data_IF_120535126804
#
_entry.id   IF_120535126804
#
_cell.length_a   1.000
_cell.length_b   1.000
_cell.length_c   1.000
_cell.angle_alpha   90.00
_cell.angle_beta   90.00
_cell.angle_gamma   90.00
#
_symmetry.space_group_name_H-M   'P 1'
#
loop_
_entity.id
_entity.type
_entity.pdbx_description
1 polymer ?
#
# COMPACT_ATOMS: atom_id res chain seq x y z
N UNK A 1 24.54 15.76 20.75
CA UNK A 1 23.83 14.65 21.09
C UNK A 1 22.51 14.94 19.86
N UNK A 2 22.97 14.17 18.52
CA UNK A 2 22.22 14.63 17.27
C UNK A 2 21.05 14.13 17.41
N UNK A 3 19.86 14.66 17.35
CA UNK A 3 18.23 13.93 17.43
C UNK A 3 18.48 13.67 15.52
N UNK A 4 18.19 12.19 15.39
CA UNK A 4 18.23 11.49 14.26
C UNK A 4 17.00 12.31 13.84
N UNK A 5 16.50 12.69 12.88
CA UNK A 5 15.27 13.32 12.87
C UNK A 5 14.43 11.88 11.92
N UNK A 6 13.82 10.97 12.77
CA UNK A 6 12.74 10.17 13.20
C UNK A 6 12.39 10.18 11.47
N UNK A 7 12.74 9.44 10.55
CA UNK A 7 12.00 9.70 8.92
C UNK A 7 10.34 8.63 8.95
N UNK A 8 9.77 9.67 8.63
CA UNK A 8 8.13 8.98 8.88
C UNK A 8 7.24 9.13 7.81
N UNK A 9 7.26 7.51 7.58
CA UNK A 9 6.38 6.90 6.26
C UNK A 9 4.78 6.74 6.51
N UNK A 10 4.13 7.69 5.57
CA UNK A 10 2.87 8.06 5.81
C UNK A 10 2.31 6.44 4.52
N UNK A 11 1.26 5.34 5.21
CA UNK A 11 1.16 4.99 4.38
C UNK A 11 -0.74 4.80 4.27
N UNK A 12 -1.15 4.74 3.16
CA UNK A 12 -3.04 4.48 3.00
C UNK A 12 -3.03 2.98 2.30
N UNK A 13 -3.80 2.16 3.26
CA UNK A 13 -4.52 1.12 3.10
C UNK A 13 -5.77 1.09 2.34
N UNK A 14 -6.31 1.06 1.48
CA UNK A 14 -7.23 0.72 0.37
C UNK A 14 -8.00 -1.08 0.97
N UNK A 15 -8.98 -1.08 1.58
CA UNK A 15 -9.44 -2.47 1.75
C UNK A 15 -10.52 -2.80 2.42
N UNK A 16 -11.18 -3.42 2.11
CA UNK A 16 -12.65 -4.43 2.55
C UNK A 16 -12.23 -4.46 3.98
N UNK A 17 -13.40 -3.90 5.07
CA UNK A 17 -13.86 -3.62 6.22
C UNK A 17 -12.86 -5.04 7.10
N UNK A 18 -13.23 -6.30 6.30
CA UNK A 18 -13.25 -7.37 7.18
C UNK A 18 -11.64 -7.76 7.09
N UNK A 19 -10.53 -7.11 6.33
CA UNK A 19 -9.34 -7.36 6.09
C UNK A 19 -8.54 -6.04 6.78
N UNK A 20 -8.72 -5.36 6.75
CA UNK A 20 -8.34 -3.61 7.49
C UNK A 20 -7.75 -3.87 8.75
N UNK A 21 -8.73 -4.02 9.36
CA UNK A 21 -8.10 -3.98 11.09
C UNK A 21 -6.69 -4.84 11.38
N UNK A 22 -7.22 -6.28 10.97
CA UNK A 22 -6.05 -7.07 11.07
C UNK A 22 -4.55 -6.63 10.29
N UNK A 23 -5.33 -6.14 9.35
CA UNK A 23 -3.74 -5.86 7.95
C UNK A 23 -3.06 -4.46 9.04
N UNK A 24 -3.61 -3.54 8.89
CA UNK A 24 -2.94 -2.64 9.90
C UNK A 24 -2.22 -2.84 11.38
N UNK A 25 -2.86 -4.05 12.20
CA UNK A 25 -2.18 -4.10 13.60
C UNK A 25 -1.31 -4.99 13.18
N UNK A 26 -1.01 -6.27 12.00
CA UNK A 26 0.41 -6.53 11.54
C UNK A 26 1.15 -5.86 10.66
N UNK A 27 0.77 -4.68 10.19
CA UNK A 27 1.71 -3.90 9.86
C UNK A 27 2.05 -2.88 11.01
N UNK A 28 1.57 -2.72 11.97
CA UNK A 28 2.38 -1.97 12.98
C UNK A 28 2.92 -2.36 13.80
N UNK A 29 2.92 -3.96 14.68
CA UNK A 29 3.40 -4.90 15.23
C UNK A 29 4.81 -5.37 14.23
N UNK A 30 4.86 -5.55 12.79
CA UNK A 30 5.94 -5.95 12.37
C UNK A 30 6.77 -4.82 12.00
N UNK A 31 6.45 -3.27 12.15
CA UNK A 31 7.18 -2.22 11.96
C UNK A 31 7.97 -2.34 13.09
N UNK A 32 7.26 -2.38 14.46
CA UNK A 32 8.18 -2.51 15.88
C UNK A 32 9.08 -3.12 15.54
N UNK A 33 8.35 -5.20 15.65
CA UNK A 33 9.30 -5.58 15.54
C UNK A 33 10.55 -5.97 14.12
N UNK A 34 10.53 -5.46 13.73
CA UNK A 34 11.66 -5.54 12.87
C UNK A 34 12.55 -4.23 12.01
N UNK A 35 12.49 -3.64 13.45
CA UNK A 35 13.45 -2.43 14.09
C UNK A 35 13.47 -1.46 12.91
N UNK A 36 12.68 -0.88 12.32
CA UNK A 36 12.44 -0.24 10.65
C UNK A 36 12.90 1.20 11.48
N UNK A 37 13.98 2.22 10.28
CA UNK A 37 14.74 3.34 11.10
C UNK A 37 13.82 4.50 10.96
N UNK A 38 12.38 4.27 10.61
CA UNK A 38 10.93 5.04 10.34
C UNK A 38 10.26 4.89 11.44
N UNK A 39 9.17 5.58 11.31
CA UNK A 39 7.98 5.74 12.02
C UNK A 39 7.11 5.49 11.19
N UNK A 40 5.62 4.72 10.88
CA UNK A 40 4.94 4.14 10.30
C UNK A 40 3.39 4.75 10.91
N UNK A 41 2.79 5.90 9.97
CA UNK A 41 1.93 6.18 9.79
C UNK A 41 0.69 5.67 9.04
N UNK A 42 -0.65 5.20 9.45
CA UNK A 42 -1.16 4.27 8.61
C UNK A 42 -2.87 4.92 8.25
N UNK A 43 -2.84 5.27 7.18
CA UNK A 43 -4.31 5.64 7.00
C UNK A 43 -5.24 4.91 6.58
N UNK A 44 -6.55 4.60 6.42
CA UNK A 44 -7.14 3.63 6.03
C UNK A 44 -8.74 3.75 5.48
N UNK A 45 -9.36 3.49 4.54
CA UNK A 45 -10.37 3.27 3.94
C UNK A 45 -10.84 2.36 2.80
N UNK A 46 -12.67 2.15 2.97
CA UNK A 46 -12.94 1.20 2.11
C UNK A 46 -12.70 1.14 0.82
N UNK A 47 -12.47 2.42 0.07
CA UNK A 47 -12.79 2.98 -0.63
C UNK A 47 -12.05 4.85 -1.56
N UNK A 48 -11.68 4.71 -2.48
CA UNK A 48 -10.54 6.49 -2.89
C UNK A 48 -11.62 7.18 -2.65
N UNK A 49 -12.88 7.24 -2.49
CA UNK A 49 -14.13 8.06 -2.54
C UNK A 49 -13.62 8.56 -1.27
N UNK A 50 -13.71 7.91 -0.08
CA UNK A 50 -13.70 8.55 1.23
C UNK A 50 -12.91 9.33 1.70
N UNK A 51 -11.27 9.51 0.94
CA UNK A 51 -10.46 10.66 1.17
C UNK A 51 -10.72 11.77 0.41
N UNK A 52 -11.90 12.13 -0.29
CA UNK A 52 -12.39 13.29 -0.18
C UNK A 52 -11.61 14.13 -1.50
N UNK A 53 -11.74 12.85 -2.71
CA UNK A 53 -10.89 13.12 -4.03
C UNK A 53 -9.15 13.15 -3.69
N UNK A 54 -8.72 12.43 -4.59
CA UNK A 54 -7.01 12.57 -4.95
C UNK A 54 -7.09 14.02 -6.34
N UNK A 55 -8.47 14.26 -6.88
CA UNK A 55 -8.28 15.31 -8.06
C UNK A 55 -8.96 16.41 -7.30
N UNK A 56 -8.31 17.52 -6.90
CA UNK A 56 -8.61 19.10 -7.14
C UNK A 56 -7.21 19.56 -8.12
N UNK A 57 -7.89 19.96 -9.10
CA UNK A 57 -7.08 20.80 -10.38
C UNK A 57 -7.32 22.15 -9.65
N UNK A 58 -5.59 22.26 -8.95
CA UNK A 58 -5.74 23.47 -8.38
C UNK A 58 -4.33 23.45 -8.45
N UNK A 59 -3.73 24.75 -9.24
CA UNK A 59 -2.69 24.79 -9.33
C UNK A 59 -1.88 25.56 -8.08
N UNK A 60 -3.00 25.75 -7.11
CA UNK A 60 -2.57 26.35 -5.66
C UNK A 60 -2.89 24.76 -4.39
N UNK A 61 -1.98 23.93 -4.15
CA UNK A 61 -2.00 23.03 -3.33
C UNK A 61 -2.64 21.72 -3.18
N UNK A 62 -2.44 20.71 -3.57
CA UNK A 62 -2.99 19.60 -2.52
C UNK A 62 -1.80 19.01 -2.07
N UNK A 63 -0.96 19.50 -0.86
CA UNK A 63 -0.45 18.98 0.35
C UNK A 63 -1.20 17.88 1.21
N UNK A 64 -3.01 17.96 1.14
CA UNK A 64 -3.72 17.43 2.20
C UNK A 64 -3.53 15.99 1.87
N UNK A 65 -3.09 15.05 1.16
CA UNK A 65 -3.18 13.70 1.18
C UNK A 65 -2.13 13.54 0.72
N UNK A 66 -0.71 13.35 0.49
CA UNK A 66 0.24 12.95 -0.11
C UNK A 66 0.56 11.77 0.69
N UNK A 67 -0.13 10.78 0.34
CA UNK A 67 0.68 9.60 1.04
C UNK A 67 1.93 9.02 0.40
N UNK A 68 2.58 8.31 1.00
CA UNK A 68 4.28 8.28 0.41
C UNK A 68 4.12 7.06 -0.36
N UNK A 69 2.84 6.00 0.31
CA UNK A 69 2.42 4.46 -0.64
C UNK A 69 0.97 4.14 -0.09
N UNK A 70 0.59 3.52 -1.27
CA UNK A 70 -0.85 3.35 -1.46
C UNK A 70 -0.98 1.44 -1.27
N UNK A 71 -1.36 0.80 -0.54
CA UNK A 71 -1.23 -0.24 -0.59
C UNK A 71 -3.12 -1.09 -1.17
N UNK A 72 -3.73 -1.77 -1.46
CA UNK A 72 -4.93 -1.83 -2.37
C UNK A 72 -4.65 -3.89 -1.60
N UNK A 73 -5.63 -3.88 -0.92
CA UNK A 73 -5.96 -5.19 -0.81
C UNK A 73 -7.35 -5.20 -1.68
N UNK A 74 -7.09 -6.52 -1.94
CA UNK A 74 -8.01 -7.08 -3.54
C UNK A 74 -8.33 -8.16 -2.90
N UNK A 75 -9.41 -8.58 -2.76
CA UNK A 75 -10.30 -9.65 -2.41
C UNK A 75 -10.27 -10.43 -3.91
N UNK A 76 -9.81 -11.30 -3.84
CA UNK A 76 -9.52 -12.30 -5.45
C UNK A 76 -10.23 -13.12 -5.04
N UNK A 77 -11.08 -13.24 -4.49
CA UNK A 77 -11.69 -14.66 -4.13
C UNK A 77 -13.36 -14.48 -5.22
N UNK A 78 -13.73 -13.42 -5.37
CA UNK A 78 -14.78 -13.27 -6.40
C UNK A 78 -14.57 -12.21 -7.17
N UNK A 79 -15.14 -12.80 -8.76
CA UNK A 79 -14.91 -11.63 -9.39
C UNK A 79 -15.24 -10.33 -9.09
N UNK A 80 -16.55 -10.35 -8.18
CA UNK A 80 -16.40 -8.97 -7.82
C UNK A 80 -15.70 -7.68 -6.99
N UNK A 81 -14.49 -8.83 -6.23
CA UNK A 81 -13.61 -8.11 -5.71
C UNK A 81 -12.76 -7.41 -6.37
N UNK A 82 -12.74 -8.01 -7.89
CA UNK A 82 -11.74 -7.59 -8.40
C UNK A 82 -12.12 -6.28 -9.32
N UNK A 83 -13.25 -6.48 -9.28
CA UNK A 83 -14.43 -5.41 -10.43
C UNK A 83 -14.23 -3.86 -9.36
N UNK A 84 -14.23 -4.46 -8.25
CA UNK A 84 -14.12 -3.17 -7.12
C UNK A 84 -12.76 -2.33 -6.91
N UNK A 85 -11.75 -3.28 -7.10
CA UNK A 85 -10.30 -3.03 -6.78
C UNK A 85 -9.80 -2.29 -8.05
N UNK A 86 -10.09 -2.96 -9.44
CA UNK A 86 -9.99 -2.13 -10.62
C UNK A 86 -10.67 -0.93 -10.90
N UNK A 87 -12.06 -0.38 -10.26
CA UNK A 87 -12.57 0.86 -10.23
C UNK A 87 -11.58 1.70 -9.30
N UNK A 88 -11.38 1.12 -8.17
CA UNK A 88 -10.25 2.44 -6.57
C UNK A 88 -9.09 2.54 -7.81
N UNK A 89 -8.14 1.28 -8.82
CA UNK A 89 -7.20 1.52 -9.26
C UNK A 89 -7.65 2.55 -10.24
N UNK A 90 -8.18 2.79 -11.05
CA UNK A 90 -9.00 3.93 -11.86
C UNK A 90 -8.75 5.32 -11.42
N UNK A 91 -9.21 5.41 -9.78
CA UNK A 91 -9.23 6.94 -9.45
C UNK A 91 -7.83 6.69 -8.71
N UNK A 92 -6.73 6.56 -8.63
CA UNK A 92 -5.70 6.45 -7.81
C UNK A 92 -4.79 7.41 -8.93
N UNK A 93 -4.16 8.76 -8.88
CA UNK A 93 -2.94 9.14 -9.84
C UNK A 93 -1.98 8.16 -10.49
N UNK A 94 -1.56 7.94 -11.72
CA UNK A 94 -0.85 7.29 -12.42
C UNK A 94 0.40 7.09 -12.16
N UNK A 95 1.07 8.42 -11.42
CA UNK A 95 2.24 8.61 -10.61
C UNK A 95 2.95 7.68 -9.65
N UNK A 96 2.09 7.25 -8.76
CA UNK A 96 1.81 6.28 -7.52
C UNK A 96 2.09 4.83 -8.15
N UNK A 97 1.63 4.50 -9.58
CA UNK A 97 1.75 3.28 -10.44
C UNK A 97 3.34 3.40 -10.76
N UNK A 98 3.91 4.91 -11.63
CA UNK A 98 5.49 4.86 -12.40
C UNK A 98 6.28 4.75 -11.24
N UNK A 99 5.95 5.52 -10.41
CA UNK A 99 7.01 5.37 -9.02
C UNK A 99 7.61 4.19 -8.43
N UNK A 100 6.37 3.24 -8.23
CA UNK A 100 6.02 1.75 -7.47
C UNK A 100 5.78 2.07 -6.09
N UNK A 101 4.97 2.87 -6.18
CA UNK A 101 4.64 3.63 -4.69
C UNK A 101 2.80 3.03 -4.32
N UNK A 102 2.54 2.11 -5.58
CA UNK A 102 1.37 1.13 -5.14
C UNK A 102 1.74 -0.34 -5.16
N UNK A 103 1.02 -0.72 -3.88
CA UNK A 103 1.54 -2.22 -4.42
C UNK A 103 -0.08 -3.27 -3.95
N UNK A 104 0.18 -4.04 -4.84
CA UNK A 104 -1.06 -5.18 -3.89
C UNK A 104 -0.95 -6.11 -3.19
N UNK A 105 -2.25 -6.42 -1.99
CA UNK A 105 -2.24 -7.61 -1.29
C UNK A 105 -3.50 -8.22 -1.36
N UNK A 106 -2.98 -9.62 -1.76
CA UNK A 106 -4.51 -10.29 -2.20
C UNK A 106 -4.36 -11.46 -0.53
N UNK A 107 -5.75 -11.61 0.05
CA UNK A 107 -6.52 -12.16 0.84
C UNK A 107 -6.40 -13.98 0.66
N UNK A 108 -5.99 -14.35 -0.61
CA UNK A 108 -6.10 -16.14 -0.06
C UNK A 108 -4.93 -16.35 -1.65
N UNK A 109 -4.23 -17.20 -1.10
CA UNK A 109 -3.11 -18.07 -1.86
C UNK A 109 -3.10 -19.21 -2.53
N UNK A 110 -4.35 -19.81 -2.15
CA UNK A 110 -4.99 -20.81 -3.05
C UNK A 110 -6.16 -20.83 -4.38
N UNK A 111 -6.68 -19.44 -4.10
CA UNK A 111 -7.95 -19.56 -5.12
C UNK A 111 -7.56 -17.89 -5.81
N UNK A 112 -6.54 -17.58 -6.02
CA UNK A 112 -5.77 -16.55 -6.60
C UNK A 112 -6.73 -16.49 -8.18
N UNK A 113 -8.07 -16.05 -8.44
CA UNK A 113 -8.41 -15.41 -10.02
C UNK A 113 -7.62 -15.01 -10.34
N UNK A 114 -7.35 -15.76 -11.61
CA UNK A 114 -6.27 -14.88 -13.24
C UNK A 114 -6.28 -13.33 -12.95
N UNK A 115 -7.57 -13.45 -12.83
CA UNK A 115 -7.72 -11.63 -13.03
C UNK A 115 -6.79 -10.71 -12.06
N UNK A 116 -6.29 -11.37 -10.72
CA UNK A 116 -5.59 -10.85 -9.74
C UNK A 116 -4.28 -10.87 -10.55
N UNK A 117 -3.78 -11.54 -11.40
CA UNK A 117 -2.30 -11.68 -12.27
C UNK A 117 -2.73 -10.62 -13.45
N UNK A 118 -3.67 -10.94 -14.00
CA UNK A 118 -3.72 -9.40 -15.41
C UNK A 118 -3.92 -8.10 -14.30
N UNK A 119 -4.02 -7.90 -13.29
CA UNK A 119 -4.25 -6.50 -12.88
C UNK A 119 -2.93 -6.01 -12.09
N UNK A 120 -2.13 -6.89 -11.53
CA UNK A 120 -0.59 -6.57 -11.20
C UNK A 120 0.00 -6.26 -12.13
N UNK A 121 0.09 -7.33 -13.17
CA UNK A 121 0.51 -7.19 -15.05
C UNK A 121 0.12 -5.36 -15.61
N UNK A 122 -1.02 -5.44 -15.79
CA UNK A 122 -1.66 -4.17 -16.36
C UNK A 122 -0.86 -2.82 -15.52
N UNK A 123 -1.08 -3.29 -14.33
CA UNK A 123 -0.46 -2.03 -13.87
C UNK A 123 1.13 -2.15 -13.23
N UNK A 124 1.60 -2.88 -13.51
CA UNK A 124 3.01 -3.01 -13.47
C UNK A 124 3.25 -3.03 -11.83
N UNK A 125 2.93 -3.45 -10.83
CA UNK A 125 3.22 -3.23 -9.70
C UNK A 125 3.44 -4.63 -8.64
N UNK A 126 4.50 -4.16 -7.63
CA UNK A 126 4.62 -5.47 -6.89
C UNK A 126 3.13 -6.00 -6.30
N UNK A 127 3.02 -7.18 -5.89
CA UNK A 127 1.81 -7.75 -5.42
C UNK A 127 2.27 -8.63 -4.14
N UNK A 128 1.58 -8.97 -3.29
CA UNK A 128 2.15 -9.66 -1.82
C UNK A 128 0.57 -10.82 -1.79
N UNK A 129 1.09 -12.08 -1.79
CA UNK A 129 -0.17 -12.95 -1.47
C UNK A 129 0.51 -13.73 -0.74
N UNK A 130 -0.97 -13.87 0.69
CA UNK A 130 -1.07 -14.18 1.64
C UNK A 130 -2.79 -14.65 2.29
N UNK A 131 -2.93 -15.34 3.55
CA UNK A 131 -4.10 -15.42 4.21
C UNK A 131 -3.91 -13.74 4.91
N UNK A 132 -4.57 -13.26 4.49
CA UNK A 132 -4.71 -11.77 6.02
C UNK A 132 -5.61 -12.40 7.00
N UNK A 133 -6.54 -13.10 7.21
CA UNK A 133 -7.17 -13.85 7.82
C UNK A 133 -6.53 -14.85 9.25
N UNK A 134 -5.82 -15.22 8.32
CA UNK A 134 -4.46 -16.10 9.46
C UNK A 134 -3.72 -15.57 9.55
N UNK A 135 -3.24 -14.79 11.34
CA UNK A 135 -2.00 -13.81 12.08
C UNK A 135 -1.10 -14.36 11.40
N UNK A 136 -0.32 -15.67 11.51
CA UNK A 136 0.84 -16.10 10.46
C UNK A 136 0.88 -15.45 9.37
N UNK A 137 -0.29 -15.45 8.32
CA UNK A 137 -0.10 -15.28 6.77
C UNK A 137 -0.31 -13.78 6.72
N UNK A 138 -0.92 -13.09 7.74
CA UNK A 138 -0.99 -11.68 7.74
C UNK A 138 0.55 -11.23 8.53
N UNK A 139 1.18 -11.70 9.26
CA UNK A 139 2.45 -11.06 9.54
C UNK A 139 3.39 -11.14 8.52
N UNK A 140 3.26 -12.35 7.95
CA UNK A 140 3.91 -12.58 6.58
C UNK A 140 3.71 -11.77 5.38
N UNK A 141 2.52 -11.22 5.27
CA UNK A 141 2.22 -10.11 4.36
C UNK A 141 2.47 -8.74 5.07
N UNK A 142 2.48 -8.56 6.29
CA UNK A 142 2.97 -7.56 6.87
C UNK A 142 4.48 -7.08 6.36
N UNK A 143 5.02 -7.98 6.72
CA UNK A 143 7.04 -8.11 7.06
C UNK A 143 7.48 -7.88 5.42
N UNK A 144 6.72 -8.24 4.38
CA UNK A 144 6.93 -8.29 2.81
C UNK A 144 6.73 -6.91 2.31
N UNK A 145 5.26 -6.50 2.80
CA UNK A 145 4.64 -4.94 2.14
C UNK A 145 6.13 -3.77 3.29
N UNK A 146 6.52 -4.58 3.92
CA UNK A 146 7.54 -3.01 4.89
C UNK A 146 8.82 -2.96 4.26
N UNK A 147 9.42 -4.52 3.83
CA UNK A 147 10.45 -4.47 2.75
C UNK A 147 10.30 -3.60 1.64
N UNK A 148 9.00 -4.02 1.03
CA UNK A 148 8.79 -3.55 -0.38
C UNK A 148 8.80 -1.88 -0.19
N UNK A 149 8.19 -1.17 0.83
CA UNK A 149 8.44 0.34 1.40
C UNK A 149 10.10 0.66 1.31
N UNK A 150 10.26 -0.31 2.05
CA UNK A 150 12.09 0.26 2.00
C UNK A 150 12.77 -0.23 1.31
N UNK A 151 12.91 -0.88 0.17
CA UNK A 151 13.54 -1.15 -1.17
C UNK A 151 12.60 -0.07 -2.21
N UNK A 152 11.27 0.47 -2.41
CA UNK A 152 10.71 1.20 -2.77
C UNK A 152 11.49 2.68 -3.07
N UNK A 153 11.76 2.79 -1.54
CA UNK A 153 11.65 4.14 -0.84
C UNK A 153 13.11 4.58 -1.33
N UNK A 154 14.04 3.44 -1.74
CA UNK A 154 15.48 3.76 -1.45
C UNK A 154 16.29 3.99 -0.39
N UNK A 155 15.84 3.71 0.34
CA UNK A 155 16.29 4.02 2.14
C UNK A 155 17.05 2.96 2.16
N UNK A 156 17.71 1.85 1.74
CA UNK A 156 18.28 0.96 2.18
C UNK A 156 19.60 1.30 0.87
N UNK A 157 19.02 1.69 -0.28
CA UNK A 157 20.07 2.00 -1.31
C UNK A 157 21.12 2.59 -1.56
N UNK A 158 20.76 3.69 -0.66
CA UNK A 158 21.96 5.16 -0.79
C UNK A 158 21.61 5.95 -1.81
N UNK A 159 20.70 5.63 -2.87
CA UNK A 159 20.17 6.22 -4.13
C UNK A 159 19.84 7.45 -3.56
N UNK A 160 19.61 8.92 -3.22
CA UNK A 160 18.61 9.84 -2.78
C UNK A 160 17.28 9.62 -4.03
N UNK A 161 16.14 9.71 -3.38
CA UNK A 161 14.62 9.81 -3.98
C UNK A 161 14.89 11.31 -5.03
N UNK A 162 15.34 11.19 -6.18
CA UNK A 162 14.61 12.18 -7.07
C UNK A 162 13.38 12.31 -7.60
N UNK A 163 13.18 13.15 -6.28
CA UNK A 163 11.52 13.82 -6.79
C UNK A 163 11.58 14.39 -8.10
N UNK A 164 10.84 13.99 -9.14
CA UNK A 164 10.75 14.94 -10.36
C UNK A 164 10.81 16.36 -10.06
N UNK A 165 11.54 17.43 -10.53
CA UNK A 165 11.03 18.57 -10.47
C UNK A 165 10.00 19.31 -10.52
#
# INVERSE_FOLDING_TARGET
MNRKEINSINILVISPFQFRQTLIDALVKENIVGDCDYKLTISSCESVEEIGSFHQDSEESPKKYLFDYIVLVVDAILRFGLQKAEKEISLIPNYYFTTRRTFFISSDTLNLDYGFYELYKKYKCPAVVGDILEPKGCASIARRALKLIEFSGGMNSGLPFLGLD
#
